data_IF_489169083357
#
_entry.id   IF_489169083357
#
_cell.length_a   1.000
_cell.length_b   1.000
_cell.length_c   1.000
_cell.angle_alpha   90.00
_cell.angle_beta   90.00
_cell.angle_gamma   90.00
#
_symmetry.space_group_name_H-M   'P 1'
#
loop_
_entity.id
_entity.type
_entity.pdbx_description
1 polymer ?
#
# COMPACT_ATOMS: atom_id res chain seq x y z
N UNK A 1 -12.11 -13.49 17.15
CA UNK A 1 -11.25 -13.95 15.98
C UNK A 1 -10.98 -14.46 14.68
N UNK A 2 -12.14 -15.05 14.25
CA UNK A 2 -12.70 -15.54 12.90
C UNK A 2 -13.61 -14.48 12.30
N UNK A 3 -14.33 -13.96 13.21
CA UNK A 3 -15.39 -12.91 12.97
C UNK A 3 -14.23 -11.21 12.30
N UNK A 4 -13.53 -10.89 13.23
CA UNK A 4 -12.38 -9.79 12.87
C UNK A 4 -11.83 -10.12 11.68
N UNK A 5 -10.74 -11.63 11.81
CA UNK A 5 -10.16 -11.75 9.80
C UNK A 5 -10.83 -11.48 9.01
N UNK A 6 -12.35 -11.66 9.22
CA UNK A 6 -13.51 -11.11 7.95
C UNK A 6 -13.56 -10.05 7.97
N UNK A 7 -13.95 -9.63 8.70
CA UNK A 7 -13.96 -7.44 8.79
C UNK A 7 -12.80 -7.07 8.17
N UNK A 8 -11.91 -7.48 8.47
CA UNK A 8 -10.42 -6.96 8.36
C UNK A 8 -10.41 -6.81 6.63
N UNK A 9 -10.80 -8.38 6.29
CA UNK A 9 -10.58 -8.44 4.79
C UNK A 9 -11.43 -8.25 3.91
N UNK A 10 -12.89 -7.90 4.57
CA UNK A 10 -13.66 -7.01 3.36
C UNK A 10 -13.32 -5.87 3.76
N UNK A 11 -13.41 -5.02 4.45
CA UNK A 11 -12.37 -3.63 4.44
C UNK A 11 -10.95 -3.23 3.95
N UNK A 12 -10.26 -4.44 3.72
CA UNK A 12 -9.19 -4.44 2.82
C UNK A 12 -9.87 -4.35 1.33
N UNK A 13 -10.25 -5.26 0.83
CA UNK A 13 -11.09 -5.61 -0.23
C UNK A 13 -11.94 -4.24 -0.86
N UNK A 14 -12.39 -3.18 0.38
CA UNK A 14 -12.98 -2.12 0.03
C UNK A 14 -12.07 -1.39 -0.47
N UNK A 15 -10.91 -1.20 0.31
CA UNK A 15 -10.05 -0.39 -0.06
C UNK A 15 -9.22 -0.57 -1.17
N UNK A 16 -8.76 -1.99 -1.76
CA UNK A 16 -8.28 -2.08 -2.83
C UNK A 16 -8.97 -1.92 -4.20
N UNK A 17 -10.12 -1.79 -4.10
CA UNK A 17 -11.20 -1.44 -5.05
C UNK A 17 -11.53 -0.36 -5.08
N UNK A 18 -11.65 0.94 -4.37
CA UNK A 18 -11.93 2.33 -4.18
C UNK A 18 -11.37 2.54 -5.19
N UNK A 19 -11.63 3.35 -6.40
CA UNK A 19 -10.67 3.76 -7.04
C UNK A 19 -10.46 5.30 -6.99
N UNK A 20 -10.81 6.33 -5.89
CA UNK A 20 -10.11 7.40 -5.58
C UNK A 20 -9.18 7.30 -5.02
N UNK A 21 -9.34 6.14 -3.71
CA UNK A 21 -7.89 5.88 -2.83
C UNK A 21 -6.89 5.30 -3.57
N UNK A 22 -7.20 4.02 -4.72
CA UNK A 22 -6.39 3.95 -5.74
C UNK A 22 -5.33 5.01 -6.31
N UNK A 23 -6.40 6.07 -7.41
CA UNK A 23 -5.68 7.13 -7.64
C UNK A 23 -5.03 7.85 -6.98
N UNK A 24 -5.59 8.19 -5.77
CA UNK A 24 -4.88 9.03 -4.74
C UNK A 24 -3.47 8.49 -3.89
N UNK A 25 -3.31 7.46 -4.48
CA UNK A 25 -2.41 5.94 -3.65
C UNK A 25 -1.24 6.41 -4.81
N UNK A 26 -1.64 6.61 -6.38
CA UNK A 26 -1.35 6.43 -7.59
C UNK A 26 -0.39 7.79 -7.88
N UNK A 27 -1.22 8.88 -7.23
CA UNK A 27 -0.76 10.89 -7.89
C UNK A 27 0.48 10.26 -6.60
N UNK A 28 0.13 10.06 -5.45
CA UNK A 28 1.55 10.19 -4.14
C UNK A 28 2.53 9.71 -5.03
N UNK A 29 2.48 8.67 -5.35
CA UNK A 29 3.58 7.42 -6.01
C UNK A 29 4.31 8.08 -6.73
N UNK A 30 3.67 8.46 -8.13
CA UNK A 30 4.02 9.59 -9.05
C UNK A 30 4.49 10.58 -8.73
N UNK A 31 4.22 11.44 -7.60
CA UNK A 31 5.39 12.67 -7.23
C UNK A 31 6.14 12.62 -6.89
N UNK A 32 6.49 11.24 -5.72
CA UNK A 32 7.59 10.62 -5.38
C UNK A 32 8.82 10.14 -6.56
N UNK A 33 7.96 9.42 -7.70
CA UNK A 33 8.59 9.27 -8.76
C UNK A 33 9.43 10.39 -9.23
N UNK A 34 8.60 11.42 -9.59
CA UNK A 34 9.49 12.86 -10.24
C UNK A 34 10.01 13.38 -9.43
N UNK A 35 10.94 13.50 -7.45
CA UNK A 35 11.69 13.33 -7.45
C UNK A 35 13.09 12.47 -7.57
N UNK A 36 12.33 11.71 -7.62
CA UNK A 36 13.93 10.75 -8.79
C UNK A 36 14.56 11.37 -9.93
N UNK A 37 13.54 11.73 -11.03
CA UNK A 37 13.48 12.22 -12.37
C UNK A 37 14.11 13.47 -11.88
N UNK A 38 14.34 14.49 -11.60
CA UNK A 38 14.62 15.59 -11.29
C UNK A 38 15.09 16.13 -9.99
N UNK A 39 15.48 15.13 -9.50
CA UNK A 39 17.04 15.39 -8.26
C UNK A 39 18.48 14.95 -8.66
N UNK A 40 19.55 15.58 -8.50
CA UNK A 40 20.67 15.41 -8.95
C UNK A 40 21.39 14.66 -8.22
N UNK A 41 22.71 14.17 -8.25
CA UNK A 41 23.71 13.45 -7.38
C UNK A 41 23.65 13.86 -5.81
N UNK A 42 23.51 15.27 -5.53
CA UNK A 42 24.21 15.39 -4.44
C UNK A 42 22.62 15.63 -3.66
N UNK A 43 21.44 15.89 -4.15
CA UNK A 43 19.66 15.69 -3.69
C UNK A 43 19.81 14.52 -2.81
N UNK A 44 21.02 13.66 -2.44
CA UNK A 44 20.47 12.01 -1.65
C UNK A 44 19.70 12.42 -0.65
N UNK A 45 19.41 12.87 0.24
CA UNK A 45 18.39 13.57 1.40
C UNK A 45 17.10 13.56 0.56
N UNK A 46 16.72 14.48 0.12
CA UNK A 46 15.68 14.46 -1.02
C UNK A 46 14.86 12.88 -1.61
N UNK A 47 16.02 12.55 -2.24
CA UNK A 47 15.46 10.49 -2.83
C UNK A 47 15.49 9.64 -1.73
N UNK A 48 16.27 9.98 -0.58
CA UNK A 48 16.10 9.23 0.79
C UNK A 48 14.37 8.91 1.58
N UNK A 49 13.95 10.51 1.38
CA UNK A 49 12.58 10.77 1.89
C UNK A 49 11.65 10.00 0.77
N UNK A 50 11.70 10.59 -0.64
CA UNK A 50 10.73 9.40 -1.52
C UNK A 50 11.06 8.54 -1.32
N UNK A 51 12.07 8.10 -1.59
CA UNK A 51 12.18 6.07 -0.98
C UNK A 51 11.55 5.61 0.10
N UNK A 52 11.79 6.48 1.20
CA UNK A 52 10.82 5.87 2.41
C UNK A 52 9.41 6.20 2.34
N UNK A 53 8.68 7.25 1.31
CA UNK A 53 7.33 7.36 0.79
C UNK A 53 7.10 6.05 0.33
N UNK A 54 7.63 6.16 -0.79
CA UNK A 54 7.16 4.98 -1.64
C UNK A 54 7.08 3.55 -0.57
N UNK A 55 8.10 2.92 -0.31
CA UNK A 55 8.07 2.10 0.49
C UNK A 55 6.77 2.08 1.81
N UNK A 56 6.68 2.77 2.48
CA UNK A 56 5.52 3.24 3.23
C UNK A 56 4.15 2.88 2.29
N UNK A 57 4.17 3.22 0.97
CA UNK A 57 2.75 3.13 0.09
C UNK A 57 2.88 1.63 -0.24
N UNK A 58 4.23 0.90 -0.36
CA UNK A 58 4.27 -0.51 -0.40
C UNK A 58 3.94 -0.78 0.94
N UNK A 59 4.11 -1.14 1.56
CA UNK A 59 3.67 -1.31 2.95
C UNK A 59 2.16 -1.63 3.12
N UNK A 60 1.50 -0.28 2.96
CA UNK A 60 0.04 -0.30 2.94
C UNK A 60 -0.27 -1.33 1.70
N UNK A 61 -0.46 -1.56 0.75
CA UNK A 61 -0.54 -2.78 0.13
C UNK A 61 -0.24 -3.98 0.47
N UNK A 62 0.84 -4.30 0.92
CA UNK A 62 1.06 -5.76 1.59
C UNK A 62 0.17 -6.12 2.57
N UNK A 63 0.00 -5.03 3.42
CA UNK A 63 -1.08 -5.25 4.88
C UNK A 63 -2.03 -5.55 3.97
N UNK A 64 -2.85 -4.97 3.00
CA UNK A 64 -3.81 -4.74 2.85
C UNK A 64 -4.09 -6.49 2.53
N UNK A 65 -3.11 -7.17 1.63
CA UNK A 65 -3.07 -8.30 0.88
C UNK A 65 -2.95 -9.64 2.06
N UNK A 66 -2.60 -9.20 2.87
CA UNK A 66 -2.18 -10.01 4.21
C UNK A 66 -3.53 -10.12 4.75
N UNK A 67 -3.92 -9.40 4.72
CA UNK A 67 -5.76 -9.39 5.42
C UNK A 67 -6.44 -10.42 5.14
N UNK A 68 -6.58 -10.13 3.03
CA UNK A 68 -7.26 -10.72 2.26
C UNK A 68 -6.77 -12.14 2.51
N UNK A 69 -5.74 -12.43 2.71
CA UNK A 69 -4.50 -13.98 2.47
C UNK A 69 -5.45 -14.58 3.75
N UNK A 70 -5.43 -13.99 4.99
CA UNK A 70 -5.81 -14.28 6.29
C UNK A 70 -7.58 -15.07 6.19
N UNK A 71 -7.81 -14.40 5.16
CA UNK A 71 -9.67 -14.79 5.00
C UNK A 71 -9.09 -15.99 4.34
N UNK A 72 -8.87 -16.21 3.66
CA UNK A 72 -8.62 -17.25 2.75
C UNK A 72 -7.67 -18.70 3.07
N UNK A 73 -6.66 -18.43 4.12
CA UNK A 73 -6.34 -19.59 4.90
C UNK A 73 -7.92 -19.59 6.01
N UNK A 74 -8.52 -18.69 6.92
CA UNK A 74 -9.02 -19.43 7.51
C UNK A 74 -10.48 -19.77 7.22
N UNK A 75 -10.94 -19.62 6.09
CA UNK A 75 -11.78 -20.52 4.68
C UNK A 75 -11.13 -21.84 4.72
N UNK A 76 -9.94 -21.62 4.04
CA UNK A 76 -9.54 -23.17 3.97
C UNK A 76 -9.39 -24.53 5.43
N UNK A 77 -9.54 -23.82 6.66
CA UNK A 77 -9.33 -24.23 8.09
C UNK A 77 -10.19 -24.62 8.11
N UNK A 78 -11.37 -24.41 7.78
CA UNK A 78 -12.74 -24.81 8.14
C UNK A 78 -13.40 -26.56 7.21
#
# INVERSE_FOLDING_TARGET
MSTDIRIKADEAKRLKNDTAFTQFVQEVRESQMMVFANSAAQDVEKREEAHAIIRALNLIEVNLDAAIAAETLLDRRK
#
